data_IF_199385335667
#
_entry.id   IF_199385335667
#
_cell.length_a   1.000
_cell.length_b   1.000
_cell.length_c   1.000
_cell.angle_alpha   90.00
_cell.angle_beta   90.00
_cell.angle_gamma   90.00
#
_symmetry.space_group_name_H-M   'P 1'
#
loop_
_entity.id
_entity.type
_entity.pdbx_description
1 polymer ?
#
# COMPACT_ATOMS: atom_id res chain seq x y z
N UNK A 1 1.86 6.20 -26.06
CA UNK A 1 1.90 5.91 -24.18
C UNK A 1 2.39 5.81 -23.76
N UNK A 2 3.10 6.80 -23.26
CA UNK A 2 4.16 7.33 -22.00
C UNK A 2 3.85 6.26 -20.91
N UNK A 3 5.29 5.51 -20.90
CA UNK A 3 5.18 4.88 -19.14
C UNK A 3 4.43 5.85 -18.65
N UNK A 4 3.92 5.48 -17.48
CA UNK A 4 3.46 5.67 -16.20
C UNK A 4 5.06 6.46 -15.46
N UNK A 5 5.39 7.75 -14.95
CA UNK A 5 6.49 7.90 -14.56
C UNK A 5 6.75 6.88 -13.43
N UNK A 6 7.58 6.74 -13.43
CA UNK A 6 8.37 5.43 -11.61
C UNK A 6 8.14 6.22 -10.24
N UNK A 7 6.77 5.93 -9.98
CA UNK A 7 6.24 6.49 -8.98
C UNK A 7 7.30 6.47 -7.39
N UNK A 8 8.27 5.79 -7.67
CA UNK A 8 9.64 5.81 -6.82
C UNK A 8 9.99 7.45 -7.21
N UNK A 9 10.03 8.01 -7.86
CA UNK A 9 10.70 9.37 -8.11
C UNK A 9 9.40 10.26 -7.95
N UNK A 10 8.28 10.18 -7.91
CA UNK A 10 7.51 11.38 -7.82
C UNK A 10 7.60 11.43 -5.64
N UNK A 11 8.32 12.28 -5.49
CA UNK A 11 8.71 12.02 -3.58
C UNK A 11 7.56 13.24 -3.53
N UNK A 12 7.34 14.23 -4.04
CA UNK A 12 6.08 14.98 -3.77
C UNK A 12 5.00 14.48 -3.29
N UNK A 13 3.89 13.59 -3.96
CA UNK A 13 3.15 12.62 -4.13
C UNK A 13 3.85 11.71 -2.96
N UNK A 14 5.14 10.81 -2.55
CA UNK A 14 5.25 10.00 -1.49
C UNK A 14 5.12 11.00 0.01
N UNK A 15 5.46 11.83 -0.23
CA UNK A 15 5.43 12.82 1.21
C UNK A 15 4.14 13.68 1.26
N UNK A 16 2.80 13.40 0.76
CA UNK A 16 1.68 13.81 0.97
C UNK A 16 0.95 12.93 1.91
N UNK A 17 1.62 11.95 2.51
CA UNK A 17 0.76 11.21 2.93
C UNK A 17 1.07 11.74 4.71
N UNK A 18 1.80 12.02 5.27
CA UNK A 18 1.79 12.74 6.71
C UNK A 18 0.74 13.86 6.55
N UNK A 19 0.68 14.48 6.26
CA UNK A 19 -0.83 15.60 6.43
C UNK A 19 -2.00 15.09 6.90
N UNK A 20 -2.18 13.77 5.96
CA UNK A 20 -3.25 12.78 6.62
C UNK A 20 -3.19 11.81 7.48
N UNK A 21 -2.02 11.54 8.19
CA UNK A 21 -1.95 10.69 8.99
C UNK A 21 -2.57 10.16 9.87
N UNK A 22 -3.05 10.56 11.02
CA UNK A 22 -4.61 10.02 11.15
C UNK A 22 -5.44 9.81 10.83
N UNK A 23 -6.15 10.54 9.80
CA UNK A 23 -7.40 9.84 9.00
C UNK A 23 -6.95 8.90 8.64
N UNK A 24 -5.75 8.40 7.59
CA UNK A 24 -4.89 7.41 7.18
C UNK A 24 -5.23 5.93 7.94
N UNK A 25 -4.60 6.35 9.70
CA UNK A 25 -4.87 5.52 10.36
C UNK A 25 -5.93 4.57 10.41
N UNK A 26 -7.17 5.87 10.67
CA UNK A 26 -8.38 5.60 10.95
C UNK A 26 -9.06 4.35 10.21
N UNK A 27 -9.16 5.11 8.54
CA UNK A 27 -9.58 4.85 7.69
C UNK A 27 -9.20 3.71 6.22
N UNK A 28 -7.26 3.40 6.45
CA UNK A 28 -7.21 2.73 5.69
C UNK A 28 -7.12 0.77 6.37
N UNK A 29 -7.76 0.26 5.17
CA UNK A 29 -7.84 -1.18 5.43
C UNK A 29 -6.85 -2.28 6.02
N UNK A 30 -6.85 -2.63 7.06
CA UNK A 30 -6.12 -3.71 7.61
C UNK A 30 -5.72 -5.01 6.49
N UNK A 31 -4.91 -5.31 6.75
CA UNK A 31 -5.01 -6.82 6.05
C UNK A 31 -5.48 -8.23 6.75
N UNK A 32 -6.18 -8.75 5.63
CA UNK A 32 -6.66 -10.34 6.31
C UNK A 32 -5.98 -10.64 7.33
N UNK A 33 -6.56 -11.26 8.20
CA UNK A 33 -5.64 -11.94 9.64
C UNK A 33 -5.05 -13.21 9.04
N UNK A 34 -5.83 -13.62 7.97
CA UNK A 34 -5.30 -15.09 7.10
C UNK A 34 -4.20 -14.71 6.65
N UNK A 35 -3.71 -13.74 5.79
CA UNK A 35 -2.43 -13.48 5.07
C UNK A 35 -1.42 -12.76 5.86
N UNK A 36 -1.46 -12.23 7.48
CA UNK A 36 -0.68 -12.36 8.24
C UNK A 36 -0.12 -14.08 8.85
N UNK A 37 -0.92 -14.60 9.08
CA UNK A 37 -0.90 -16.16 9.62
C UNK A 37 -0.49 -17.07 8.76
N UNK A 38 -0.61 -16.89 7.55
CA UNK A 38 0.09 -17.54 6.37
C UNK A 38 1.81 -17.00 6.31
N UNK A 39 1.50 -15.73 6.45
CA UNK A 39 2.94 -14.87 6.22
C UNK A 39 3.87 -15.84 7.38
N UNK A 40 3.30 -16.09 8.27
CA UNK A 40 3.96 -16.59 10.08
C UNK A 40 4.35 -17.94 9.93
N UNK A 41 3.34 -19.14 9.44
CA UNK A 41 3.28 -20.52 9.23
C UNK A 41 4.67 -21.12 8.90
N UNK A 42 5.82 -20.59 8.60
CA UNK A 42 6.95 -20.77 8.56
C UNK A 42 7.80 -20.99 9.43
N UNK A 43 7.51 -20.19 10.51
CA UNK A 43 8.01 -19.61 11.72
C UNK A 43 9.21 -18.19 11.72
N UNK A 44 9.05 -17.37 10.87
CA UNK A 44 9.33 -16.19 10.85
C UNK A 44 9.26 -15.01 12.63
N UNK A 45 9.89 -15.15 12.87
CA UNK A 45 10.37 -14.56 14.41
C UNK A 45 10.35 -12.81 14.06
N UNK A 46 11.58 -12.09 12.74
CA UNK A 46 11.73 -11.16 13.00
C UNK A 46 11.23 -10.90 11.87
N UNK A 47 10.87 -9.58 11.52
CA UNK A 47 9.98 -8.72 10.30
C UNK A 47 10.36 -7.62 10.00
N UNK A 48 11.27 -6.95 8.92
CA UNK A 48 11.29 -5.81 8.94
C UNK A 48 9.97 -4.99 7.84
N UNK A 49 9.41 -3.94 8.35
CA UNK A 49 8.47 -3.34 7.26
C UNK A 49 8.80 -2.18 6.69
N UNK A 50 8.77 -1.90 5.45
CA UNK A 50 9.29 -1.37 5.20
C UNK A 50 8.25 -0.32 4.52
N UNK A 51 8.26 1.27 4.59
CA UNK A 51 7.07 2.12 4.36
C UNK A 51 6.09 1.57 5.30
N UNK A 52 6.67 1.23 6.31
CA UNK A 52 5.67 1.12 7.10
C UNK A 52 4.14 1.93 7.49
N UNK A 53 4.34 3.80 7.13
CA UNK A 53 3.53 4.61 6.95
C UNK A 53 2.89 4.83 8.47
N UNK A 54 1.96 4.80 8.87
CA UNK A 54 1.53 4.50 10.27
C UNK A 54 1.59 3.03 10.88
N UNK A 55 2.38 2.48 10.28
CA UNK A 55 2.28 0.55 11.02
C UNK A 55 1.33 -0.23 11.22
N UNK A 56 0.25 0.14 10.03
CA UNK A 56 -0.66 -0.72 9.67
C UNK A 56 -0.01 -2.21 10.02
N UNK A 57 0.76 -2.85 9.53
CA UNK A 57 0.97 -4.10 8.65
C UNK A 57 2.29 -4.59 10.30
N UNK A 58 2.81 -3.11 10.58
CA UNK A 58 3.40 -4.19 11.87
C UNK A 58 2.92 -4.20 12.42
N UNK A 59 1.85 -3.22 13.40
CA UNK A 59 0.87 -3.65 14.69
C UNK A 59 0.24 -5.29 14.36
N UNK A 60 -0.24 -5.38 13.40
CA UNK A 60 -0.52 -6.71 12.92
C UNK A 60 0.44 -8.06 13.07
N UNK A 61 1.49 -7.58 13.01
CA UNK A 61 2.81 -8.55 13.08
C UNK A 61 3.17 -8.55 14.47
N UNK A 62 2.94 -7.83 15.04
CA UNK A 62 3.31 -7.48 16.61
C UNK A 62 2.19 -7.66 17.61
N UNK A 63 0.88 -8.07 16.88
CA UNK A 63 0.09 -8.88 17.77
C UNK A 63 0.11 -10.00 17.32
N UNK A 64 1.03 -10.62 16.59
CA UNK A 64 0.94 -12.31 16.68
C UNK A 64 2.02 -12.29 17.50
N UNK A 65 2.86 -11.50 18.09
CA UNK A 65 4.35 -11.97 18.91
C UNK A 65 5.74 -11.65 18.29
N UNK A 66 5.16 -11.66 16.99
CA UNK A 66 6.80 -11.87 16.35
C UNK A 66 7.59 -9.70 16.68
N UNK A 67 8.84 -10.14 16.48
CA UNK A 67 9.75 -8.70 16.33
C UNK A 67 9.47 -7.82 15.14
N UNK A 68 9.41 -7.09 15.12
CA UNK A 68 9.46 -5.94 14.19
C UNK A 68 9.99 -4.65 14.51
N UNK A 69 11.08 -4.43 13.47
CA UNK A 69 11.34 -2.94 13.17
C UNK A 69 10.42 -2.34 11.84
N UNK A 70 10.18 -1.28 11.62
CA UNK A 70 10.04 -0.66 10.52
C UNK A 70 10.56 0.77 9.88
N UNK A 71 10.66 1.20 8.77
CA UNK A 71 11.44 1.78 8.61
C UNK A 71 10.58 2.78 7.35
N UNK A 72 10.63 4.03 8.05
CA UNK A 72 9.25 5.23 7.43
C UNK A 72 9.93 6.56 6.64
N UNK A 73 10.10 7.07 6.08
CA UNK A 73 10.38 8.06 5.59
C UNK A 73 10.24 9.64 5.79
N UNK A 74 8.61 9.54 6.35
CA UNK A 74 7.57 10.64 6.80
C UNK A 74 7.72 10.46 8.48
N UNK A 75 8.51 11.58 8.93
CA UNK A 75 8.20 11.66 10.15
C UNK A 75 6.99 11.57 11.07
N UNK A 76 5.98 12.40 10.30
CA UNK A 76 4.83 12.27 10.95
C UNK A 76 3.84 11.19 10.93
N UNK A 77 4.20 10.12 9.56
CA UNK A 77 3.95 8.82 9.45
C UNK A 77 4.68 8.05 10.84
N UNK A 78 6.07 7.91 10.88
CA UNK A 78 6.71 7.30 11.44
C UNK A 78 6.00 7.67 12.98
N UNK A 79 5.46 8.93 13.59
CA UNK A 79 4.74 9.43 14.86
C UNK A 79 3.76 8.53 15.32
N UNK A 80 2.92 8.34 14.17
CA UNK A 80 1.73 7.36 14.69
C UNK A 80 2.15 6.14 15.08
N UNK A 81 2.86 5.79 14.07
CA UNK A 81 3.69 4.33 14.51
C UNK A 81 4.22 4.25 15.91
N UNK A 82 5.21 4.77 16.00
CA UNK A 82 5.97 4.92 17.40
C UNK A 82 5.13 5.42 18.51
N UNK A 83 3.66 6.38 18.47
CA UNK A 83 2.37 6.29 19.10
C UNK A 83 2.05 5.00 19.95
N UNK A 84 1.84 3.94 18.66
CA UNK A 84 1.95 2.37 19.44
C UNK A 84 2.84 1.41 19.77
N UNK A 85 3.88 1.80 20.08
CA UNK A 85 5.13 1.05 20.31
C UNK A 85 6.06 0.23 19.28
N UNK A 86 5.58 0.94 18.23
CA UNK A 86 6.24 0.47 17.17
C UNK A 86 7.72 0.70 17.18
N UNK A 87 8.95 -0.34 17.38
CA UNK A 87 10.01 0.14 17.01
C UNK A 87 9.98 0.55 15.50
N UNK A 88 10.22 2.40 15.21
CA UNK A 88 10.85 2.44 14.02
C UNK A 88 11.57 3.59 13.54
N UNK A 89 12.71 3.34 12.38
CA UNK A 89 13.67 4.38 12.11
C UNK A 89 13.12 5.01 11.01
N UNK A 90 13.81 6.29 10.82
CA UNK A 90 13.31 7.47 10.05
C UNK A 90 14.28 7.61 9.11
N UNK A 91 14.15 6.77 7.82
CA UNK A 91 14.87 6.89 6.89
C UNK A 91 14.13 6.45 5.45
N UNK A 92 14.42 7.09 4.28
CA UNK A 92 14.13 6.24 2.99
C UNK A 92 14.96 4.90 2.90
N UNK A 93 14.49 3.62 2.61
CA UNK A 93 15.01 2.48 2.46
C UNK A 93 15.99 2.34 1.97
N UNK A 94 16.05 3.02 0.82
CA UNK A 94 17.80 2.91 -0.23
C UNK A 94 18.72 3.57 0.70
N UNK A 95 18.69 4.22 1.71
CA UNK A 95 19.45 4.93 2.97
C UNK A 95 19.39 4.79 3.79
N UNK A 96 18.45 3.79 4.13
CA UNK A 96 18.68 3.34 5.25
C UNK A 96 19.84 2.16 5.52
N UNK A 97 20.47 2.36 7.17
CA UNK A 97 21.52 1.20 7.30
C UNK A 97 21.05 0.14 8.30
N UNK A 98 20.83 -0.90 7.38
CA UNK A 98 20.62 -2.07 8.11
C UNK A 98 21.54 -2.09 9.41
N UNK A 99 22.76 -1.47 9.96
CA UNK A 99 23.82 -2.18 10.54
C UNK A 99 23.96 -3.88 10.92
N UNK A 100 24.07 -4.85 10.41
CA UNK A 100 24.42 -6.49 9.97
C UNK A 100 23.34 -7.26 10.44
N UNK A 101 21.85 -6.02 10.74
CA UNK A 101 21.11 -6.96 10.78
C UNK A 101 20.49 -7.83 9.94
N UNK A 102 19.89 -8.82 9.99
CA UNK A 102 19.17 -10.02 8.87
C UNK A 102 17.36 -10.11 9.48
N UNK A 103 16.68 -10.41 8.97
CA UNK A 103 15.34 -10.41 9.05
C UNK A 103 14.45 -12.10 8.15
N UNK A 104 13.25 -12.62 8.81
CA UNK A 104 12.93 -13.84 8.50
C UNK A 104 12.08 -13.74 7.22
N UNK A 105 11.39 -12.15 7.18
CA UNK A 105 10.11 -11.62 6.68
C UNK A 105 10.72 -10.08 6.55
N UNK A 106 10.78 -9.57 5.59
CA UNK A 106 10.77 -8.38 4.73
C UNK A 106 9.32 -7.82 4.09
N UNK A 107 8.66 -6.96 4.32
CA UNK A 107 7.17 -6.78 3.98
C UNK A 107 7.11 -5.22 3.22
N UNK A 108 6.09 -4.76 2.03
CA UNK A 108 6.76 -3.70 1.83
C UNK A 108 4.21 -4.02 1.70
N UNK A 109 3.84 -3.46 2.72
CA UNK A 109 3.02 -2.95 2.77
C UNK A 109 2.08 -1.97 2.17
N UNK A 110 1.50 -1.86 0.96
CA UNK A 110 0.98 -0.77 0.01
C UNK A 110 2.37 0.06 -0.41
N UNK A 111 3.57 -0.42 -0.20
CA UNK A 111 4.75 0.51 -0.42
C UNK A 111 5.80 0.67 -1.17
N UNK A 112 5.45 -0.87 -1.94
CA UNK A 112 6.94 -1.26 -2.76
C UNK A 112 7.09 -0.26 -4.11
N UNK A 113 6.21 0.26 -4.66
CA UNK A 113 6.02 1.31 -5.55
C UNK A 113 6.79 2.66 -5.32
N UNK A 114 6.84 3.21 -4.16
CA UNK A 114 7.75 4.21 -3.69
C UNK A 114 9.38 4.07 -3.35
N UNK A 115 9.52 2.58 -3.99
CA UNK A 115 11.03 2.42 -3.91
C UNK A 115 11.62 1.78 -5.02
N UNK A 116 12.84 2.20 -5.27
CA UNK A 116 13.75 1.89 -6.55
C UNK A 116 13.86 0.22 -6.36
N UNK A 117 12.91 -0.16 -7.45
CA UNK A 117 13.30 -2.06 -7.12
C UNK A 117 14.66 -2.43 -7.21
N UNK A 118 15.81 -1.27 -8.34
CA UNK A 118 17.07 -2.44 -8.45
C UNK A 118 18.06 -1.70 -7.72
N UNK A 119 17.33 -0.78 -6.68
CA UNK A 119 18.27 -1.03 -5.30
C UNK A 119 17.23 -1.89 -4.75
N UNK A 120 16.05 -1.83 -3.80
CA UNK A 120 15.47 -2.78 -3.47
C UNK A 120 15.79 -3.69 -3.22
N UNK A 121 15.55 -4.57 -4.49
CA UNK A 121 15.31 -5.99 -4.41
C UNK A 121 17.00 -6.76 -3.88
N UNK A 122 18.22 -6.21 -4.43
CA UNK A 122 19.43 -6.58 -3.95
C UNK A 122 19.77 -6.37 -2.56
N UNK A 123 19.32 -5.65 -1.78
CA UNK A 123 19.27 -5.09 -0.68
C UNK A 123 18.53 -5.86 0.32
N UNK A 124 16.98 -6.22 0.07
CA UNK A 124 16.36 -6.97 0.71
C UNK A 124 16.99 -8.70 0.05
N UNK A 125 17.31 -8.76 -0.43
CA UNK A 125 18.13 -10.38 -1.03
C UNK A 125 19.18 -10.15 0.30
N UNK A 126 20.02 -9.33 0.15
CA UNK A 126 21.13 -9.03 1.68
C UNK A 126 20.67 -9.23 2.93
N UNK A 127 18.91 -8.39 3.36
CA UNK A 127 19.05 -8.36 4.60
C UNK A 127 18.14 -9.80 4.80
N UNK A 128 17.94 -10.70 4.19
CA UNK A 128 16.65 -11.83 4.09
C UNK A 128 17.76 -12.82 4.87
N UNK A 129 17.67 -13.80 5.79
CA UNK A 129 18.14 -14.75 6.41
C UNK A 129 18.05 -16.11 5.19
N UNK A 130 18.72 -17.43 5.59
CA UNK A 130 18.46 -18.41 4.73
C UNK A 130 17.42 -18.69 4.71
N UNK A 131 16.19 -18.72 3.62
CA UNK A 131 15.08 -19.48 3.08
C UNK A 131 14.42 -17.71 4.00
N UNK A 132 14.87 -17.36 4.20
CA UNK A 132 14.04 -15.57 4.27
C UNK A 132 13.03 -15.66 3.38
N UNK A 133 12.11 -14.42 3.48
CA UNK A 133 11.28 -14.15 2.48
C UNK A 133 10.78 -13.00 2.05
N UNK A 134 10.36 -12.19 1.27
CA UNK A 134 9.75 -10.99 1.11
C UNK A 134 8.68 -10.80 0.76
N UNK A 135 7.61 -9.97 1.14
CA UNK A 135 6.40 -10.13 1.05
C UNK A 135 5.64 -8.98 0.72
N UNK A 136 5.28 -8.51 -0.49
CA UNK A 136 4.58 -7.28 -1.52
C UNK A 136 3.48 -7.52 -1.17
N UNK A 137 2.42 -6.87 -0.30
CA UNK A 137 1.16 -7.06 0.32
C UNK A 137 0.48 -5.52 -0.33
N UNK A 138 -0.92 -5.79 -1.39
CA UNK A 138 -1.66 -4.44 -1.53
C UNK A 138 -3.14 -4.72 -1.54
N UNK A 139 -3.79 -3.72 -0.46
CA UNK A 139 -5.51 -3.71 -0.99
C UNK A 139 -5.75 -3.38 -2.01
N UNK A 140 -6.62 -4.03 -2.65
CA UNK A 140 -7.22 -3.61 -3.85
C UNK A 140 -8.56 -3.44 -3.86
N UNK A 141 -9.41 -2.50 -3.27
CA UNK A 141 -10.36 -2.22 -2.98
C UNK A 141 -11.15 -1.52 -4.17
N UNK A 142 -12.32 -1.68 -4.49
CA UNK A 142 -12.68 -0.90 -5.81
C UNK A 142 -13.85 -0.53 -5.60
N UNK A 143 -15.35 0.21 -6.02
CA UNK A 143 -16.39 0.50 -5.56
C UNK A 143 -17.01 -0.52 -6.47
N UNK A 144 -18.51 -1.31 -6.30
CA UNK A 144 -19.09 -1.69 -6.89
C UNK A 144 -20.84 -1.27 -7.24
N UNK A 145 -21.37 -0.75 -5.73
CA UNK A 145 -22.31 0.35 -5.63
C UNK A 145 -22.47 1.20 -5.22
N UNK A 146 -22.46 2.77 -5.86
CA UNK A 146 -21.91 3.05 -6.98
C UNK A 146 -21.03 2.42 -7.72
N UNK A 147 -20.90 1.72 -8.38
CA UNK A 147 -19.67 1.81 -9.51
C UNK A 147 -18.86 2.87 -9.70
N UNK A 148 -17.34 2.47 -10.03
CA UNK A 148 -16.04 3.14 -10.26
C UNK A 148 -16.55 4.24 -11.90
N UNK A 149 -17.67 3.78 -12.79
CA UNK A 149 -18.12 4.06 -13.69
C UNK A 149 -19.15 5.30 -13.28
N UNK A 150 -19.99 5.03 -12.44
CA UNK A 150 -20.90 6.10 -11.74
C UNK A 150 -20.12 7.14 -10.99
N UNK A 151 -18.88 6.95 -10.86
CA UNK A 151 -18.01 7.95 -10.46
C UNK A 151 -17.16 8.77 -11.28
N UNK A 152 -17.11 8.42 -12.56
CA UNK A 152 -15.89 8.73 -13.00
C UNK A 152 -16.07 9.98 -14.07
N UNK A 153 -17.47 10.13 -14.66
CA UNK A 153 -17.63 11.60 -14.35
C UNK A 153 -17.23 12.75 -13.88
N UNK A 154 -18.04 12.60 -12.14
CA UNK A 154 -17.29 13.95 -11.45
C UNK A 154 -15.69 13.55 -11.32
N UNK A 155 -15.11 13.05 -11.03
CA UNK A 155 -13.27 12.40 -10.96
C UNK A 155 -13.11 13.32 -12.64
N UNK A 156 -13.26 13.36 -13.77
CA UNK A 156 -13.25 14.01 -15.22
C UNK A 156 -12.94 15.06 -14.68
N UNK A 157 -13.34 16.32 -13.86
CA UNK A 157 -12.97 17.64 -13.68
C UNK A 157 -12.33 18.13 -12.67
N UNK A 158 -11.61 16.92 -11.97
CA UNK A 158 -10.16 17.43 -11.14
C UNK A 158 -9.12 16.71 -11.37
N UNK A 159 -9.00 15.44 -11.91
CA UNK A 159 -7.81 14.47 -12.55
C UNK A 159 -7.63 14.59 -13.78
N UNK A 160 -6.52 13.88 -14.32
CA UNK A 160 -5.97 14.10 -15.43
C UNK A 160 -6.54 12.70 -15.88
N UNK A 161 -7.03 12.70 -17.66
CA UNK A 161 -7.26 12.06 -18.32
C UNK A 161 -7.22 10.56 -18.16
N UNK A 162 -5.91 10.49 -18.05
CA UNK A 162 -5.27 9.21 -17.72
C UNK A 162 -5.19 8.12 -16.44
N UNK A 163 -6.04 9.16 -15.43
CA UNK A 163 -6.11 8.56 -14.23
C UNK A 163 -7.47 7.67 -14.29
N UNK A 164 -7.01 6.47 -13.48
CA UNK A 164 -8.20 4.98 -13.11
C UNK A 164 -9.05 5.75 -12.46
N UNK A 165 -9.77 6.52 -12.15
CA UNK A 165 -10.94 7.18 -11.58
C UNK A 165 -11.19 7.87 -12.56
N UNK A 166 -10.93 8.17 -13.44
CA UNK A 166 -11.27 8.84 -14.80
C UNK A 166 -12.30 7.99 -15.82
N UNK A 167 -11.22 6.72 -16.58
CA UNK A 167 -11.63 6.47 -16.93
C UNK A 167 -12.64 4.88 -16.78
N UNK A 168 -13.06 4.59 -15.56
CA UNK A 168 -13.66 4.12 -15.12
C UNK A 168 -13.12 2.55 -15.03
N UNK A 169 -11.96 2.41 -15.64
CA UNK A 169 -11.77 1.24 -15.77
C UNK A 169 -10.93 0.91 -14.57
N UNK A 170 -11.56 -0.32 -13.68
CA UNK A 170 -11.05 -1.13 -12.83
C UNK A 170 -10.16 -1.46 -13.78
N UNK A 171 -8.66 -1.29 -13.38
CA UNK A 171 -7.36 -1.16 -14.43
C UNK A 171 -7.05 -2.70 -14.38
N UNK A 172 -7.86 -3.97 -14.27
CA UNK A 172 -7.09 -5.72 -14.79
C UNK A 172 -5.84 -5.71 -15.40
N UNK A 173 -6.52 -5.19 -16.49
CA UNK A 173 -5.15 -5.99 -17.85
C UNK A 173 -3.60 -4.81 -17.54
N UNK A 174 -3.94 -3.48 -16.94
CA UNK A 174 -2.90 -2.90 -16.75
C UNK A 174 -2.37 -2.82 -15.60
N UNK A 175 -2.72 -3.68 -14.55
CA UNK A 175 -2.45 -4.18 -13.01
C UNK A 175 -1.84 -5.82 -13.10
N UNK A 176 -2.43 -6.74 -14.23
CA UNK A 176 -1.48 -7.80 -14.58
C UNK A 176 -0.29 -7.28 -15.11
N UNK A 177 -0.32 -6.55 -16.13
CA UNK A 177 0.80 -6.59 -16.88
C UNK A 177 2.03 -5.96 -15.97
N UNK A 178 1.62 -4.94 -15.19
CA UNK A 178 2.45 -4.53 -13.42
C UNK A 178 3.21 -5.43 -12.97
N UNK A 179 2.40 -6.78 -12.67
CA UNK A 179 2.85 -7.62 -11.69
C UNK A 179 3.39 -7.98 -12.05
N UNK A 180 2.91 -8.68 -13.76
CA UNK A 180 3.93 -9.56 -14.25
C UNK A 180 5.23 -9.11 -14.71
N UNK A 181 5.34 -7.92 -14.78
CA UNK A 181 6.97 -7.04 -15.13
C UNK A 181 7.51 -7.78 -13.82
N UNK A 182 6.98 -6.96 -12.65
CA UNK A 182 7.19 -7.00 -10.88
C UNK A 182 8.15 -8.80 -11.01
N UNK A 183 7.04 -9.38 -11.24
CA UNK A 183 7.55 -10.84 -11.05
C UNK A 183 8.59 -11.28 -11.63
N UNK A 184 9.00 -10.68 -12.99
CA UNK A 184 9.89 -11.61 -13.78
C UNK A 184 11.51 -10.48 -12.63
N UNK A 185 10.75 -9.23 -12.64
CA UNK A 185 12.58 -8.47 -11.54
C UNK A 185 12.62 -8.73 -10.11
N UNK A 186 12.05 -9.82 -9.99
CA UNK A 186 11.82 -10.25 -8.21
C UNK A 186 12.38 -11.67 -9.16
N UNK A 187 12.05 -12.28 -9.55
CA UNK A 187 12.63 -13.70 -10.17
C UNK A 187 13.90 -13.75 -10.34
N UNK A 188 14.42 -12.63 -11.54
CA UNK A 188 15.90 -12.00 -12.01
C UNK A 188 16.48 -11.76 -10.73
N UNK A 189 16.25 -11.76 -10.00
CA UNK A 189 16.80 -10.95 -8.71
C UNK A 189 17.27 -12.09 -7.70
N UNK A 190 16.98 -13.47 -7.98
CA UNK A 190 17.29 -14.46 -7.57
C UNK A 190 16.57 -15.31 -6.04
N UNK A 191 15.15 -14.82 -6.78
CA UNK A 191 14.03 -14.92 -5.43
C UNK A 191 12.75 -16.59 -6.18
N UNK A 192 12.57 -17.39 -5.76
CA UNK A 192 11.56 -18.05 -6.21
C UNK A 192 9.71 -17.38 -5.92
N UNK A 193 8.98 -17.31 -6.60
CA UNK A 193 7.89 -16.42 -6.64
C UNK A 193 6.87 -17.00 -6.32
N UNK A 194 5.57 -17.04 -5.40
CA UNK A 194 4.32 -17.37 -5.87
C UNK A 194 3.19 -16.15 -5.59
N UNK A 195 2.25 -15.95 -6.18
CA UNK A 195 1.62 -15.04 -5.71
C UNK A 195 -0.04 -15.47 -5.60
N UNK A 196 -0.53 -14.55 -4.53
CA UNK A 196 -2.30 -15.31 -3.88
C UNK A 196 -2.92 -13.88 -3.46
N UNK A 197 -4.33 -14.28 -3.45
CA UNK A 197 -4.98 -13.37 -3.34
C UNK A 197 -6.44 -13.74 -2.34
N UNK A 198 -6.88 -12.93 -1.52
CA UNK A 198 -7.80 -12.81 -0.36
C UNK A 198 -8.71 -11.84 -0.71
N UNK A 199 -9.59 -12.81 -0.92
CA UNK A 199 -11.17 -12.28 -1.25
C UNK A 199 -11.62 -11.00 -0.41
N UNK A 200 -11.89 -9.79 -0.56
CA UNK A 200 -12.51 -9.06 0.33
C UNK A 200 -13.68 -8.60 -0.06
N UNK A 201 -14.66 -7.92 0.90
CA UNK A 201 -16.27 -7.26 0.34
C UNK A 201 -16.17 -6.65 1.40
N UNK A 202 -17.38 -5.56 1.42
CA UNK A 202 -17.58 -4.58 2.34
C UNK A 202 -18.60 -3.56 2.16
N UNK A 203 -18.74 -2.79 2.97
CA UNK A 203 -19.92 -1.47 2.80
C UNK A 203 -19.05 -0.59 3.91
N UNK A 204 -19.27 0.94 3.28
CA UNK A 204 -19.02 1.96 3.88
C UNK A 204 -20.05 2.67 3.64
N UNK A 205 -20.31 3.90 5.17
CA UNK A 205 -21.08 4.88 5.14
C UNK A 205 -20.32 6.14 3.98
N UNK A 206 -20.94 6.84 3.17
CA UNK A 206 -20.62 7.89 2.64
C UNK A 206 -19.54 8.58 3.12
N UNK A 207 -19.22 8.97 4.21
CA UNK A 207 -18.25 9.65 5.10
C UNK A 207 -17.22 8.48 5.20
N UNK A 208 -17.20 7.36 5.60
CA UNK A 208 -16.33 6.58 5.62
C UNK A 208 -15.62 6.20 4.59
N UNK A 209 -16.25 6.56 3.49
CA UNK A 209 -15.92 5.91 2.22
C UNK A 209 -14.89 7.52 1.58
N UNK A 210 -15.64 8.55 1.57
CA UNK A 210 -14.64 9.68 1.33
C UNK A 210 -13.76 9.76 2.08
N UNK A 211 -13.58 9.39 3.11
CA UNK A 211 -12.38 9.44 4.40
C UNK A 211 -11.22 8.79 3.55
N UNK A 212 -11.40 7.46 3.06
CA UNK A 212 -10.70 6.37 3.00
C UNK A 212 -10.07 6.97 1.63
N UNK A 213 -11.32 7.12 0.51
CA UNK A 213 -10.58 7.62 -0.80
C UNK A 213 -9.59 8.80 -0.94
N UNK A 214 -9.83 9.86 0.10
CA UNK A 214 -9.01 10.98 0.64
C UNK A 214 -7.43 10.80 0.89
N UNK A 215 -7.64 9.56 1.76
CA UNK A 215 -6.20 8.93 1.83
C UNK A 215 -5.33 8.49 0.44
N UNK A 216 -5.94 8.27 -0.25
CA UNK A 216 -4.88 8.10 -1.70
C UNK A 216 -4.43 8.99 -2.24
N UNK A 217 -3.27 8.58 -3.01
CA UNK A 217 -2.64 9.92 -3.07
C UNK A 217 -2.83 11.02 -4.46
N UNK A 218 -3.76 10.20 -5.11
CA UNK A 218 -4.49 11.05 -6.19
C UNK A 218 -5.30 11.87 -5.38
N UNK A 219 -5.65 12.32 -4.58
CA UNK A 219 -6.49 13.18 -3.94
C UNK A 219 -5.98 13.86 -3.10
N UNK A 220 -4.56 13.34 -2.13
CA UNK A 220 -3.77 14.12 -1.32
C UNK A 220 -2.82 15.38 -2.50
N UNK A 221 -3.05 14.89 -3.81
CA UNK A 221 -2.26 16.04 -3.80
C UNK A 221 -3.29 17.00 -5.24
N UNK A 222 -4.27 16.87 -4.31
CA UNK A 222 -5.19 18.32 -4.90
C UNK A 222 -5.38 19.17 -4.13
N UNK A 223 -5.60 20.55 -4.53
CA UNK A 223 -5.51 21.92 -3.96
C UNK A 223 -6.69 21.58 -2.97
N UNK A 224 -6.83 22.36 -1.82
CA UNK A 224 -7.71 21.85 -0.66
C UNK A 224 -9.11 22.42 -0.86
N UNK A 225 -9.17 23.88 -1.81
CA UNK A 225 -10.84 23.99 -2.37
C UNK A 225 -11.00 22.69 -3.34
N UNK A 226 -10.52 22.20 -4.21
CA UNK A 226 -10.97 21.82 -5.35
C UNK A 226 -10.71 19.92 -4.54
N UNK A 227 -10.32 19.41 -3.69
CA UNK A 227 -10.40 18.59 -2.80
C UNK A 227 -11.87 18.80 -2.11
N UNK A 228 -12.33 19.64 -1.63
CA UNK A 228 -13.37 19.94 -1.03
C UNK A 228 -15.02 19.89 -1.70
N UNK A 229 -14.70 20.41 -2.74
CA UNK A 229 -15.76 20.23 -3.78
C UNK A 229 -16.18 18.81 -4.15
N UNK A 230 -15.10 18.18 -4.97
CA UNK A 230 -14.98 16.53 -5.59
C UNK A 230 -15.60 16.35 -4.23
N UNK A 231 -14.80 16.36 -2.93
CA UNK A 231 -15.68 15.53 -1.97
C UNK A 231 -17.42 15.96 -1.44
N UNK A 232 -17.80 16.69 -1.76
CA UNK A 232 -19.20 17.59 -1.50
C UNK A 232 -19.99 16.73 -3.09
N UNK A 233 -19.34 16.70 -4.14
CA UNK A 233 -20.23 16.15 -5.11
C UNK A 233 -20.44 14.82 -5.42
N UNK A 234 -18.89 13.92 -5.00
CA UNK A 234 -19.41 12.83 -4.36
C UNK A 234 -19.99 12.78 -3.58
N UNK A 235 -20.29 12.65 -2.31
CA UNK A 235 -20.75 12.95 -1.07
C UNK A 235 -22.58 13.03 -1.69
N UNK A 236 -22.72 13.87 -3.12
CA UNK A 236 -24.27 13.89 -2.83
C UNK A 236 -24.55 13.47 -4.31
N UNK A 237 -23.35 12.15 -4.69
CA UNK A 237 -23.74 11.00 -5.84
C UNK A 237 -24.17 10.11 -5.09
N UNK A 238 -23.07 9.68 -3.98
CA UNK A 238 -23.44 8.45 -3.51
C UNK A 238 -24.77 8.74 -2.82
N UNK A 239 -24.96 9.93 -1.74
CA UNK A 239 -26.15 9.76 -0.98
C UNK A 239 -26.37 9.36 0.12
N UNK A 240 -27.27 8.91 0.82
CA UNK A 240 -27.11 8.11 2.21
C UNK A 240 -26.86 6.45 2.49
N UNK A 241 -26.93 5.88 1.18
CA UNK A 241 -27.14 4.63 0.95
C UNK A 241 -25.19 3.74 1.23
N UNK A 242 -24.52 4.97 1.00
CA UNK A 242 -23.07 4.57 1.10
C UNK A 242 -22.08 3.97 -0.06
N UNK A 243 -21.27 3.37 -0.34
CA UNK A 243 -20.39 2.44 -1.04
C UNK A 243 -20.20 0.97 -0.63
N UNK A 244 -20.67 -0.37 -1.29
CA UNK A 244 -20.19 -1.52 -1.40
C UNK A 244 -19.19 -1.38 -2.16
N UNK A 245 -17.95 -2.26 -1.83
CA UNK A 245 -16.91 -2.96 -2.22
C UNK A 245 -16.85 -4.43 -2.54
N UNK A 246 -15.80 -4.72 -3.52
CA UNK A 246 -15.43 -5.48 -3.69
C UNK A 246 -13.93 -5.39 -3.88
N UNK A 247 -13.53 -6.54 -4.10
CA UNK A 247 -11.56 -6.48 -4.46
C UNK A 247 -10.92 -7.99 -3.42
N UNK A 248 -9.70 -7.59 -3.58
CA UNK A 248 -9.54 -8.39 -2.62
C UNK A 248 -7.43 -7.86 -1.93
N UNK A 249 -6.89 -8.60 -1.43
CA UNK A 249 -5.40 -8.39 -0.48
C UNK A 249 -4.45 -9.48 -1.98
N UNK A 250 -3.96 -8.42 -2.43
CA UNK A 250 -3.07 -9.19 -3.16
C UNK A 250 -1.76 -9.46 -2.66
N UNK A 251 -0.91 -10.43 -2.57
CA UNK A 251 0.29 -11.13 -1.85
C UNK A 251 1.14 -11.87 -3.05
N UNK A 252 2.44 -10.92 -3.13
CA UNK A 252 3.28 -11.68 -3.85
C UNK A 252 4.80 -12.08 -3.38
N UNK A 253 4.37 -13.17 -2.94
CA UNK A 253 5.75 -13.84 -2.10
C UNK A 253 6.67 -14.35 -2.28
N UNK A 254 7.86 -13.74 -2.41
CA UNK A 254 9.13 -13.91 -3.21
C UNK A 254 9.75 -14.87 -1.60
N UNK A 255 10.72 -16.10 -1.88
CA UNK A 255 11.50 -16.68 -0.99
C UNK A 255 12.59 -16.92 -1.74
N UNK A 256 13.98 -16.11 -1.15
CA UNK A 256 15.12 -16.46 -1.14
C UNK A 256 15.80 -18.23 -1.68
N UNK A 257 16.44 -17.95 -2.65
CA UNK A 257 16.73 -19.68 -3.27
C UNK A 257 17.58 -19.62 -2.37
#
# INVERSE_FOLDING_TARGET
MQPRADLFLDRSRADSFGAAARVYEARRPRYPAQLIDDLLMQGARTVLDVGAGTGIASEQFLGKGVNVLAVEPDPRMAEVASGKGIPIEIATFENWDPAERRFDLVVFGQSFHWVNPDIALPKVHRLLLSGGRLALMWNRLYPTHPTQGDLAGIYRDYMDPGSPLVDGSSNGLDAEHRTEGLIASITASGFTVEERTYPRDGHYSTEQWLDLAFTYSNHLVLAAEKASELRSRLAERIGSNGVSVGGDTLLILATRS
#
